data_IF_646709264415
#
_entry.id   IF_646709264415
#
_cell.length_a   1.000
_cell.length_b   1.000
_cell.length_c   1.000
_cell.angle_alpha   90.00
_cell.angle_beta   90.00
_cell.angle_gamma   90.00
#
_symmetry.space_group_name_H-M   'P 1'
#
loop_
_entity.id
_entity.type
_entity.pdbx_description
1 polymer ?
#
# COMPACT_ATOMS: atom_id res chain seq x y z
N UNK A 1 -31.90 -10.26 5.30
CA UNK A 1 -30.15 -11.22 5.02
C UNK A 1 -29.20 -10.98 6.19
N UNK A 2 -28.96 -11.75 6.89
CA UNK A 2 -27.80 -11.61 7.72
C UNK A 2 -26.04 -10.90 7.05
N UNK A 3 -26.17 -10.12 8.31
CA UNK A 3 -24.90 -9.10 7.60
C UNK A 3 -23.78 -9.87 7.82
N UNK A 4 -23.14 -11.13 7.24
CA UNK A 4 -22.54 -11.84 6.65
C UNK A 4 -20.69 -11.61 7.33
N UNK A 5 -20.15 -9.98 7.45
CA UNK A 5 -19.49 -10.11 8.22
C UNK A 5 -18.88 -9.04 9.59
N UNK A 6 -17.79 -8.96 10.13
CA UNK A 6 -17.53 -7.92 10.83
C UNK A 6 -17.16 -6.93 10.23
N UNK A 7 -17.52 -5.52 10.62
CA UNK A 7 -17.24 -4.02 10.49
C UNK A 7 -15.65 -3.57 10.97
N UNK A 8 -14.73 -2.61 10.59
CA UNK A 8 -14.03 -2.42 10.97
C UNK A 8 -14.75 -1.36 12.57
N UNK A 9 -15.66 -0.65 12.50
CA UNK A 9 -15.90 -0.04 13.24
C UNK A 9 -16.92 -0.72 14.86
N UNK A 10 -17.16 -1.89 14.20
CA UNK A 10 -17.54 -3.23 15.23
C UNK A 10 -16.16 -3.76 15.78
N UNK A 11 -14.97 -4.13 15.09
CA UNK A 11 -13.93 -4.36 15.79
C UNK A 11 -13.47 -3.29 16.77
N UNK A 12 -13.42 -1.98 16.45
CA UNK A 12 -13.12 -0.95 17.35
C UNK A 12 -14.01 -0.88 18.24
N UNK A 13 -15.00 -1.30 18.50
CA UNK A 13 -16.17 -1.61 19.56
C UNK A 13 -15.97 -2.38 20.34
N UNK A 14 -15.56 -3.59 19.79
CA UNK A 14 -15.40 -4.78 21.06
C UNK A 14 -13.62 -4.36 21.52
N UNK A 15 -12.55 -3.53 20.91
CA UNK A 15 -11.55 -3.02 21.48
C UNK A 15 -11.76 -2.34 22.63
N UNK A 16 -12.52 -1.56 22.51
CA UNK A 16 -12.70 -0.64 23.53
C UNK A 16 -13.50 -1.06 24.85
N UNK A 17 -14.06 -2.10 24.46
CA UNK A 17 -14.60 -2.85 25.93
C UNK A 17 -13.13 -3.49 27.09
N UNK A 18 -14.14 -3.29 28.02
CA UNK A 18 -13.11 -3.31 29.70
C UNK A 18 -12.80 -5.33 29.52
N UNK A 19 -11.62 -5.38 29.95
CA UNK A 19 -11.28 -6.99 30.20
C UNK A 19 -11.60 -6.80 31.46
N UNK A 20 -12.15 -8.47 32.14
CA UNK A 20 -12.28 -8.69 33.53
C UNK A 20 -13.66 -9.13 33.91
N UNK A 21 -14.59 -9.25 32.67
CA UNK A 21 -16.12 -9.22 32.96
C UNK A 21 -16.36 -10.62 33.03
N UNK A 22 -15.79 -11.71 32.06
CA UNK A 22 -15.66 -12.51 31.64
C UNK A 22 -14.53 -13.26 30.62
N UNK A 23 -14.08 -14.29 31.25
CA UNK A 23 -12.64 -15.04 30.35
C UNK A 23 -12.68 -15.10 28.92
N UNK A 24 -14.18 -15.29 28.40
CA UNK A 24 -14.34 -16.13 26.99
C UNK A 24 -14.10 -14.50 25.86
N UNK A 25 -14.66 -13.97 26.75
CA UNK A 25 -14.88 -11.91 25.86
C UNK A 25 -13.81 -11.43 25.94
N UNK A 26 -13.02 -11.77 26.89
CA UNK A 26 -11.22 -10.87 27.01
C UNK A 26 -10.94 -11.24 26.63
N UNK A 27 -10.33 -12.63 25.82
CA UNK A 27 -9.68 -13.28 24.57
C UNK A 27 -10.04 -12.45 22.85
N UNK A 28 -11.54 -12.27 23.42
CA UNK A 28 -11.83 -11.94 22.01
C UNK A 28 -11.59 -9.63 21.79
N UNK A 29 -11.37 -9.48 23.50
CA UNK A 29 -10.91 -7.96 23.44
C UNK A 29 -9.55 -7.63 22.97
N UNK A 30 -8.67 -8.81 23.64
CA UNK A 30 -7.46 -8.74 23.44
C UNK A 30 -7.19 -8.89 22.10
N UNK A 31 -7.71 -9.82 21.38
CA UNK A 31 -7.35 -9.62 19.92
C UNK A 31 -8.21 -8.84 19.20
N UNK A 32 -9.18 -7.86 19.54
CA UNK A 32 -9.87 -7.08 18.59
C UNK A 32 -8.50 -5.90 18.78
N UNK A 33 -8.14 -5.83 20.27
CA UNK A 33 -7.36 -4.58 20.64
C UNK A 33 -5.47 -4.65 19.95
N UNK A 34 -5.00 -6.22 19.64
CA UNK A 34 -4.33 -6.52 18.98
C UNK A 34 -4.72 -6.32 16.88
N UNK A 35 -5.89 -6.65 16.65
CA UNK A 35 -6.01 -5.85 15.34
C UNK A 35 -6.26 -4.56 15.01
N UNK A 36 -6.93 -3.73 15.79
CA UNK A 36 -7.09 -2.24 15.10
C UNK A 36 -5.60 -1.63 15.55
N UNK A 37 -4.37 -2.40 16.26
CA UNK A 37 -3.42 -1.68 15.93
C UNK A 37 -2.43 -2.36 15.41
N UNK A 38 -3.32 -2.92 13.89
CA UNK A 38 -2.34 -3.07 13.05
C UNK A 38 -2.79 -3.06 11.90
N UNK A 39 -2.48 -1.66 11.02
CA UNK A 39 -3.56 -1.38 10.51
C UNK A 39 -3.54 -1.91 8.76
N UNK A 40 -1.94 -2.44 8.78
CA UNK A 40 -1.84 -3.07 7.37
C UNK A 40 -2.10 -4.34 7.37
N UNK A 41 -2.26 -5.05 8.10
CA UNK A 41 -3.36 -6.17 8.72
C UNK A 41 -4.54 -6.09 8.36
N UNK A 42 -5.57 -5.63 8.66
CA UNK A 42 -6.82 -5.11 8.96
C UNK A 42 -6.84 -4.41 7.37
N UNK A 43 -6.16 -3.41 6.34
CA UNK A 43 -6.10 -3.79 5.35
C UNK A 43 -6.27 -4.74 4.55
N UNK A 44 -5.50 -5.45 4.68
CA UNK A 44 -5.22 -7.37 4.39
C UNK A 44 -6.81 -8.23 4.22
N UNK A 45 -6.94 -8.08 5.37
CA UNK A 45 -8.32 -8.83 5.81
C UNK A 45 -9.32 -8.24 5.83
N UNK A 46 -9.83 -6.84 5.23
CA UNK A 46 -10.85 -6.71 5.22
C UNK A 46 -11.19 -6.14 3.35
N UNK A 47 -12.42 -7.13 3.35
CA UNK A 47 -13.06 -6.90 1.91
C UNK A 47 -12.97 -5.66 1.16
N UNK A 48 -13.75 -5.67 -0.51
CA UNK A 48 -13.69 -3.78 -0.86
C UNK A 48 -15.20 -3.63 -0.23
N UNK A 49 -16.00 -4.48 0.72
CA UNK A 49 -16.89 -3.42 1.15
C UNK A 49 -17.15 -2.96 2.48
N UNK A 50 -15.30 -3.29 2.73
CA UNK A 50 -15.05 -2.94 4.23
C UNK A 50 -15.59 -3.78 5.52
N UNK A 51 -15.64 -5.10 5.44
CA UNK A 51 -16.14 -6.45 5.80
C UNK A 51 -14.65 -6.98 6.02
N UNK A 52 -14.89 -8.19 7.52
CA UNK A 52 -14.08 -8.55 7.68
C UNK A 52 -14.64 -9.99 7.71
N UNK A 53 -14.78 -11.21 6.69
CA UNK A 53 -15.53 -12.41 6.21
C UNK A 53 -14.30 -13.52 5.97
N UNK A 54 -15.35 -14.68 6.60
CA UNK A 54 -14.60 -15.98 6.27
C UNK A 54 -13.68 -15.73 4.69
N UNK A 55 -13.67 -15.16 3.58
CA UNK A 55 -13.29 -15.23 2.40
C UNK A 55 -12.27 -14.08 2.33
N UNK A 56 -12.42 -13.34 2.99
CA UNK A 56 -11.07 -12.24 2.84
C UNK A 56 -10.05 -12.48 3.51
N UNK A 57 -10.81 -13.39 5.01
CA UNK A 57 -9.50 -14.37 6.22
C UNK A 57 -9.05 -15.12 5.22
N UNK A 58 -9.76 -15.97 4.23
CA UNK A 58 -8.65 -16.90 3.49
C UNK A 58 -7.58 -16.59 2.50
N UNK A 59 -8.19 -15.12 1.70
CA UNK A 59 -7.52 -14.05 1.15
C UNK A 59 -6.37 -13.64 1.35
N UNK A 60 -5.96 -13.06 2.68
CA UNK A 60 -5.33 -12.72 3.53
C UNK A 60 -4.23 -13.49 4.12
N UNK A 61 -4.76 -15.05 4.44
CA UNK A 61 -3.65 -16.14 4.86
C UNK A 61 -2.85 -16.27 3.09
N UNK A 62 -2.93 -16.15 2.67
CA UNK A 62 -2.32 -16.31 1.55
C UNK A 62 -1.32 -15.79 0.98
N UNK A 63 -1.59 -14.28 1.27
CA UNK A 63 -0.86 -13.07 0.86
C UNK A 63 -0.70 -12.13 2.10
N UNK A 64 -0.46 -12.05 3.70
CA UNK A 64 -0.08 -11.39 4.23
C UNK A 64 0.84 -12.23 5.02
N UNK A 65 2.72 -11.16 4.40
CA UNK A 65 3.18 -11.65 5.11
C UNK A 65 4.05 -10.72 6.20
N UNK A 66 5.16 -11.27 6.74
CA UNK A 66 5.56 -10.98 7.93
C UNK A 66 5.21 -10.17 9.18
N UNK A 67 5.56 -9.45 10.23
CA UNK A 67 4.84 -9.14 11.23
C UNK A 67 4.41 -7.72 10.54
N UNK A 68 3.26 -7.34 11.48
CA UNK A 68 2.59 -5.97 11.19
C UNK A 68 2.72 -5.39 12.66
N UNK A 69 3.10 -5.68 13.13
CA UNK A 69 2.60 -5.36 15.04
C UNK A 69 3.79 -3.73 14.77
N UNK A 70 3.34 -2.49 15.16
CA UNK A 70 3.86 -1.59 15.42
C UNK A 70 5.35 -1.18 16.22
N UNK A 71 5.31 -2.33 17.21
CA UNK A 71 6.53 -2.45 17.59
C UNK A 71 7.75 -3.47 17.51
N UNK A 72 7.07 -4.57 16.66
CA UNK A 72 8.57 -5.42 16.37
C UNK A 72 9.06 -4.46 15.63
N UNK A 73 10.58 -4.92 15.47
CA UNK A 73 11.84 -4.34 15.29
C UNK A 73 11.58 -4.77 13.70
N UNK A 74 11.43 -4.08 12.29
CA UNK A 74 11.53 -4.39 11.13
C UNK A 74 12.72 -3.25 10.66
N UNK A 75 12.91 -3.64 8.92
CA UNK A 75 14.30 -3.01 8.61
C UNK A 75 13.19 -2.27 7.51
N UNK A 76 12.47 -2.51 7.58
CA UNK A 76 10.87 -2.04 6.39
C UNK A 76 10.37 -0.78 7.37
N UNK A 77 10.57 0.45 6.76
CA UNK A 77 9.42 1.50 7.66
C UNK A 77 8.13 1.75 7.42
N UNK A 78 7.66 0.68 6.13
CA UNK A 78 6.15 0.47 6.73
C UNK A 78 5.83 -0.61 6.96
N UNK A 79 6.37 -1.38 7.21
CA UNK A 79 5.93 -2.51 7.93
C UNK A 79 4.50 -2.52 8.87
N UNK A 80 4.73 -1.76 9.55
CA UNK A 80 3.15 -1.18 10.38
C UNK A 80 2.07 -0.51 9.73
N UNK A 81 2.41 0.13 8.17
CA UNK A 81 1.65 1.67 7.83
C UNK A 81 0.97 1.07 7.04
N UNK A 82 -0.61 1.41 7.25
CA UNK A 82 -1.75 1.50 6.59
C UNK A 82 -1.29 1.40 4.63
N UNK A 83 -2.17 1.17 4.15
CA UNK A 83 -2.03 0.99 2.78
C UNK A 83 -1.94 2.38 2.20
N UNK A 84 -2.97 3.59 3.08
CA UNK A 84 -3.36 4.80 2.61
C UNK A 84 -1.94 5.93 3.30
N UNK A 85 -1.34 5.00 4.37
CA UNK A 85 -0.47 6.37 4.66
C UNK A 85 1.05 5.70 3.71
N UNK A 86 0.80 4.49 3.36
CA UNK A 86 2.19 4.07 2.33
C UNK A 86 1.85 4.58 0.70
N UNK A 87 0.38 4.95 0.52
CA UNK A 87 0.17 5.65 -0.86
C UNK A 87 0.46 7.26 -0.85
N UNK A 88 0.31 7.67 0.59
CA UNK A 88 0.36 9.32 0.85
C UNK A 88 1.94 9.28 0.81
N UNK A 89 2.68 8.52 1.22
CA UNK A 89 4.27 8.46 1.06
C UNK A 89 4.61 8.12 -0.49
N UNK A 90 4.16 7.71 -1.32
CA UNK A 90 4.55 7.12 -2.42
C UNK A 90 3.98 8.62 -3.39
N UNK A 91 2.91 9.69 -2.96
CA UNK A 91 2.46 10.64 -3.59
C UNK A 91 3.46 11.82 -3.22
N UNK A 92 4.21 11.62 -2.16
CA UNK A 92 5.00 12.62 -2.13
C UNK A 92 6.31 12.32 -2.90
N UNK A 93 6.49 10.97 -3.40
CA UNK A 93 8.10 10.67 -4.22
C UNK A 93 7.56 10.63 -5.35
N UNK A 94 6.10 10.85 -5.82
CA UNK A 94 5.55 11.12 -7.40
C UNK A 94 6.24 12.07 -8.79
N UNK A 95 6.53 12.83 -7.97
CA UNK A 95 7.26 14.34 -8.91
C UNK A 95 8.80 13.25 -8.93
N UNK A 96 9.17 13.13 -8.59
CA UNK A 96 10.83 12.08 -8.61
C UNK A 96 10.44 10.95 -9.75
N UNK A 97 9.79 10.40 -9.27
CA UNK A 97 9.52 8.91 -10.19
C UNK A 97 8.75 9.28 -11.64
N UNK A 98 8.08 10.23 -11.64
CA UNK A 98 7.09 10.25 -13.19
C UNK A 98 8.58 9.97 -14.28
N UNK A 99 7.72 9.40 -15.06
CA UNK A 99 8.16 9.88 -16.60
C UNK A 99 7.69 11.16 -17.06
N UNK A 100 8.63 12.52 -16.92
CA UNK A 100 8.19 13.79 -17.63
C UNK A 100 7.87 13.47 -19.16
N UNK A 101 8.31 12.75 -19.94
CA UNK A 101 7.72 12.63 -21.42
C UNK A 101 6.40 12.10 -21.23
N UNK A 102 5.79 11.35 -20.59
CA UNK A 102 4.44 11.09 -20.36
C UNK A 102 3.67 11.65 -19.24
N UNK A 103 3.99 13.01 -19.37
CA UNK A 103 3.35 14.18 -18.86
C UNK A 103 2.48 14.69 -19.40
N UNK A 104 1.07 14.72 -18.99
CA UNK A 104 0.14 15.17 -20.09
C UNK A 104 -0.22 16.65 -19.22
N UNK A 105 -0.15 18.06 -20.25
CA UNK A 105 -0.97 19.12 -19.68
C UNK A 105 -2.34 19.42 -20.41
N UNK A 106 -2.92 19.44 -19.53
CA UNK A 106 -3.95 20.35 -20.84
C UNK A 106 -4.39 21.83 -19.82
N UNK A 107 -5.47 22.81 -20.46
CA UNK A 107 -5.36 23.73 -20.15
C UNK A 107 -5.85 23.95 -18.50
N UNK A 108 -6.24 22.53 -17.48
CA UNK A 108 -6.43 23.10 -16.56
C UNK A 108 -5.91 21.99 -15.22
N UNK A 109 -4.98 21.00 -16.19
CA UNK A 109 -4.38 19.85 -15.50
C UNK A 109 -3.28 19.55 -16.13
N UNK A 110 -2.87 19.24 -14.88
CA UNK A 110 -1.02 18.32 -15.08
C UNK A 110 -0.98 17.15 -14.21
N UNK A 111 -0.91 15.95 -15.28
CA UNK A 111 -1.17 14.82 -15.01
C UNK A 111 0.38 14.27 -15.37
N UNK A 112 0.65 13.54 -14.02
CA UNK A 112 2.27 12.84 -14.30
C UNK A 112 1.71 11.33 -13.91
N UNK A 113 2.51 10.76 -14.44
CA UNK A 113 2.43 8.70 -14.83
C UNK A 113 4.01 8.62 -14.22
N UNK A 114 3.78 7.25 -13.39
CA UNK A 114 4.40 6.87 -13.12
C UNK A 114 4.59 5.04 -13.50
N UNK A 115 5.91 4.52 -14.35
CA UNK A 115 5.73 3.10 -14.84
C UNK A 115 5.09 1.92 -13.91
N UNK A 116 4.37 1.00 -13.80
CA UNK A 116 4.80 0.37 -12.77
C UNK A 116 5.89 -1.12 -12.95
N UNK A 117 6.30 -1.25 -13.90
CA UNK A 117 7.66 -1.55 -14.26
C UNK A 117 9.08 -0.86 -13.54
N UNK A 118 8.85 0.12 -13.49
CA UNK A 118 9.75 0.86 -12.83
C UNK A 118 9.87 0.39 -11.51
N UNK A 119 8.46 0.95 -10.74
CA UNK A 119 8.16 0.20 -9.29
C UNK A 119 8.74 -1.31 -9.12
N UNK A 120 8.36 -1.87 -10.22
CA UNK A 120 8.90 -3.49 -10.01
C UNK A 120 10.28 -4.17 -9.85
N UNK A 121 11.08 -2.82 -10.79
CA UNK A 121 12.41 -2.41 -10.88
C UNK A 121 12.65 -2.10 -9.50
N UNK A 122 12.62 -0.99 -9.39
CA UNK A 122 12.96 -0.79 -7.97
C UNK A 122 12.54 -1.88 -6.28
N UNK A 123 11.38 -2.40 -6.18
CA UNK A 123 11.18 -3.47 -5.40
C UNK A 123 12.70 -4.66 -5.57
N UNK A 124 12.97 -4.58 -6.43
CA UNK A 124 14.24 -6.17 -6.54
C UNK A 124 15.78 -5.30 -6.10
N UNK A 125 15.52 -3.97 -5.63
CA UNK A 125 16.77 -3.42 -5.06
C UNK A 125 18.08 -3.40 -5.86
N UNK A 126 17.59 -3.18 -6.87
CA UNK A 126 19.14 -3.15 -7.83
C UNK A 126 20.19 -2.22 -7.47
N UNK A 127 21.21 -3.06 -7.99
CA UNK A 127 22.93 -2.26 -7.86
C UNK A 127 22.64 -0.83 -9.26
N UNK A 128 23.52 0.24 -9.16
CA UNK A 128 23.60 0.96 -9.78
C UNK A 128 24.70 0.62 -10.97
N UNK A 129 24.92 0.78 -11.86
CA UNK A 129 25.48 0.04 -13.14
C UNK A 129 26.43 1.28 -14.23
N UNK A 130 27.58 1.40 -14.37
CA UNK A 130 28.00 2.00 -15.07
C UNK A 130 27.70 2.28 -16.33
N UNK A 131 28.08 2.54 -17.00
CA UNK A 131 27.94 2.84 -18.82
C UNK A 131 28.62 2.05 -19.36
N UNK A 132 29.05 0.73 -18.94
CA UNK A 132 29.14 -0.22 -19.26
C UNK A 132 28.45 -1.74 -18.78
N UNK A 133 27.32 -1.28 -17.83
CA UNK A 133 26.31 -2.04 -17.21
C UNK A 133 27.02 -2.80 -15.91
N UNK A 134 28.73 -2.39 -15.77
CA UNK A 134 29.35 -2.81 -14.71
C UNK A 134 28.53 -2.12 -13.17
N UNK A 135 28.30 -3.23 -11.94
CA UNK A 135 27.89 -2.45 -10.54
C UNK A 135 28.92 -1.63 -10.49
N UNK A 136 28.72 -0.42 -9.65
CA UNK A 136 29.50 0.53 -9.72
C UNK A 136 29.63 0.04 -7.84
N UNK A 137 30.85 0.24 -7.50
CA UNK A 137 31.45 0.17 -6.15
C UNK A 137 31.71 1.55 -5.38
N UNK A 138 30.96 1.20 -4.24
CA UNK A 138 31.68 2.00 -3.14
C UNK A 138 33.10 2.44 -3.04
N UNK A 139 33.74 3.06 -2.71
CA UNK A 139 35.31 3.04 -2.48
C UNK A 139 35.83 2.70 -1.06
N UNK A 140 34.35 3.21 -0.32
CA UNK A 140 34.95 3.08 1.19
C UNK A 140 34.57 1.42 1.50
N UNK A 141 33.52 0.80 1.17
CA UNK A 141 32.97 -0.63 1.51
C UNK A 141 33.60 -1.98 0.78
N UNK A 142 33.60 -1.32 -0.95
CA UNK A 142 33.79 -1.93 -1.93
C UNK A 142 32.86 -2.90 -2.27
N UNK A 143 31.74 -2.49 -1.63
CA UNK A 143 30.33 -3.43 -1.79
C UNK A 143 29.49 -2.54 -3.53
N UNK A 144 28.69 -3.34 -4.31
CA UNK A 144 28.35 -2.48 -4.90
C UNK A 144 27.40 -1.52 -4.58
N UNK A 145 27.08 -0.50 -4.89
CA UNK A 145 26.09 1.21 -4.72
C UNK A 145 25.02 0.59 -5.21
N UNK A 146 23.42 0.65 -4.45
CA UNK A 146 22.42 0.65 -5.04
C UNK A 146 21.84 1.72 -5.70
N UNK A 147 21.10 1.74 -6.36
CA UNK A 147 20.50 2.39 -7.59
C UNK A 147 19.34 3.54 -6.70
N UNK A 148 18.90 3.18 -6.03
CA UNK A 148 17.85 3.66 -5.20
C UNK A 148 18.25 3.70 -3.21
N UNK A 149 17.67 4.77 -2.75
CA UNK A 149 17.66 4.56 -1.45
C UNK A 149 16.91 3.51 -0.75
N UNK A 150 16.90 3.22 0.13
CA UNK A 150 15.85 1.89 0.82
C UNK A 150 15.18 2.52 1.22
N UNK A 151 14.54 3.92 1.27
CA UNK A 151 12.93 4.43 1.95
C UNK A 151 12.61 3.96 0.43
N UNK A 152 12.87 4.29 -0.92
CA UNK A 152 12.34 4.43 -2.13
C UNK A 152 12.03 2.55 -2.49
N UNK A 153 13.25 1.70 -2.13
CA UNK A 153 13.01 0.36 -2.11
C UNK A 153 11.64 -0.17 -1.45
N UNK A 154 11.94 0.17 -0.28
CA UNK A 154 11.16 -0.68 0.39
C UNK A 154 9.46 0.24 0.15
N UNK A 155 9.16 1.35 -0.59
CA UNK A 155 7.66 1.93 -1.08
C UNK A 155 7.49 1.43 -1.98
N UNK A 156 8.36 1.14 -3.10
CA UNK A 156 7.90 0.34 -4.00
C UNK A 156 7.66 -1.28 -3.82
N UNK A 157 8.49 -2.06 -2.79
CA UNK A 157 8.33 -3.04 -2.66
C UNK A 157 6.85 -3.34 -1.98
N UNK A 158 6.32 -2.56 -1.25
CA UNK A 158 4.96 -2.28 -0.27
C UNK A 158 3.94 -2.25 -0.87
N UNK A 159 4.53 -1.49 -2.53
CA UNK A 159 3.33 -1.33 -3.56
C UNK A 159 2.91 -2.22 -4.40
N UNK A 160 3.62 -3.45 -4.74
CA UNK A 160 3.86 -4.12 -5.94
C UNK A 160 3.68 -5.65 -5.04
N UNK A 161 4.28 -5.46 -3.42
CA UNK A 161 3.99 -6.95 -3.09
C UNK A 161 2.61 -7.17 -1.77
N UNK A 162 1.88 -5.84 -1.54
CA UNK A 162 0.87 -5.55 -0.93
C UNK A 162 -0.34 -6.36 -1.69
N UNK A 163 -1.09 -6.88 -1.34
CA UNK A 163 -2.09 -8.20 -1.33
C UNK A 163 -3.11 -6.42 -2.06
N UNK A 164 -3.15 -6.95 -3.55
CA UNK A 164 -4.18 -6.36 -3.76
C UNK A 164 -4.41 -4.62 -4.05
N UNK A 165 -2.82 -3.92 -3.22
CA UNK A 165 -3.07 -2.86 -3.05
C UNK A 165 -2.41 -2.33 -4.71
N UNK A 166 -2.04 -2.68 -5.16
CA UNK A 166 -1.46 -2.08 -6.89
C UNK A 166 -2.69 -2.58 -7.91
N UNK A 167 -3.15 -3.55 -7.79
CA UNK A 167 -4.06 -3.58 -8.58
C UNK A 167 -5.32 -2.40 -8.24
N UNK A 168 -5.34 -2.12 -6.74
CA UNK A 168 -6.60 -1.46 -6.69
C UNK A 168 -6.22 0.12 -6.76
N UNK A 169 -5.00 0.55 -6.97
CA UNK A 169 -4.66 2.00 -7.47
C UNK A 169 -4.72 2.13 -8.72
N UNK A 170 -4.22 0.94 -10.01
CA UNK A 170 -4.40 0.54 -11.55
C UNK A 170 -6.37 0.60 -11.65
N UNK A 171 -6.99 0.28 -10.97
CA UNK A 171 -8.41 0.44 -10.77
C UNK A 171 -9.07 1.28 -10.36
N UNK A 172 -8.66 2.20 -9.61
CA UNK A 172 -9.11 3.69 -9.07
C UNK A 172 -9.38 4.78 -10.55
N UNK A 173 -9.24 4.27 -11.77
CA UNK A 173 -9.94 4.84 -12.52
C UNK A 173 -11.39 4.83 -12.94
N UNK A 174 -11.61 3.67 -12.76
CA UNK A 174 -12.81 3.32 -13.47
C UNK A 174 -14.09 3.41 -12.96
N UNK A 175 -13.99 4.08 -10.99
CA UNK A 175 -15.47 4.54 -10.65
C UNK A 175 -15.87 5.10 -10.61
N UNK A 176 -16.20 6.28 -11.38
CA UNK A 176 -16.34 7.42 -11.94
C UNK A 176 -17.09 7.74 -12.93
N UNK A 177 -18.58 8.06 -13.12
CA UNK A 177 -19.31 8.65 -14.30
C UNK A 177 -17.95 10.06 -14.67
N UNK A 178 -17.30 9.45 -16.32
CA UNK A 178 -16.63 10.34 -16.79
C UNK A 178 -17.13 11.37 -17.98
N UNK A 179 -17.31 12.66 -17.61
CA UNK A 179 -17.75 13.66 -18.57
C UNK A 179 -16.48 14.00 -19.71
N UNK A 180 -15.72 13.26 -18.86
CA UNK A 180 -13.82 13.46 -20.35
C UNK A 180 -13.16 12.02 -20.12
N UNK A 181 -12.28 11.67 -21.10
CA UNK A 181 -11.51 10.76 -21.26
C UNK A 181 -11.14 10.09 -20.32
N UNK A 182 -10.79 8.74 -20.72
CA UNK A 182 -10.12 7.98 -19.60
C UNK A 182 -8.41 8.21 -19.50
N UNK A 183 -8.30 8.69 -18.49
CA UNK A 183 -7.02 8.81 -18.07
C UNK A 183 -5.93 7.56 -17.65
N UNK A 184 -6.72 6.39 -17.60
CA UNK A 184 -5.58 5.23 -17.73
C UNK A 184 -5.14 4.38 -18.78
N UNK A 185 -4.06 4.41 -18.52
CA UNK A 185 -2.92 3.98 -19.30
C UNK A 185 -2.61 2.55 -18.76
N UNK A 186 -2.67 1.02 -18.93
CA UNK A 186 -2.44 0.25 -18.76
C UNK A 186 -0.72 0.20 -18.55
N UNK A 187 -0.47 -0.67 -17.53
CA UNK A 187 1.38 -0.18 -16.65
C UNK A 187 1.56 1.22 -16.32
N UNK A 188 0.45 1.86 -15.81
CA UNK A 188 1.05 3.30 -15.34
C UNK A 188 0.25 3.28 -14.36
N UNK A 189 0.73 4.48 -13.39
CA UNK A 189 -0.21 4.99 -12.29
C UNK A 189 -0.24 6.35 -12.76
N UNK A 190 -1.44 7.26 -12.43
CA UNK A 190 -1.13 8.27 -12.97
C UNK A 190 -1.40 9.20 -11.36
N UNK A 191 -0.67 10.52 -10.99
CA UNK A 191 -0.87 11.24 -10.05
C UNK A 191 -3.00 11.57 -9.63
N UNK A 192 -3.64 11.52 -10.63
CA UNK A 192 -4.72 11.76 -10.03
C UNK A 192 -5.31 10.70 -9.89
N UNK A 193 -5.31 9.68 -10.30
CA UNK A 193 -5.94 7.75 -9.80
C UNK A 193 -5.35 7.58 -8.22
N UNK A 194 -3.95 8.20 -7.72
CA UNK A 194 -3.43 7.86 -6.37
C UNK A 194 -4.00 9.22 -5.49
N UNK A 195 -4.75 10.42 -5.99
CA UNK A 195 -5.93 11.14 -5.31
C UNK A 195 -7.23 10.32 -5.02
N UNK A 196 -7.88 9.98 -6.26
CA UNK A 196 -8.88 9.63 -6.10
C UNK A 196 -9.43 8.23 -4.91
N UNK A 197 -7.82 7.61 -5.21
CA UNK A 197 -7.72 5.91 -4.86
C UNK A 197 -7.78 6.90 -2.82
N UNK A 198 -7.23 7.99 -2.72
CA UNK A 198 -7.02 8.43 -1.30
C UNK A 198 -8.07 9.15 -0.93
N UNK A 199 -9.10 9.69 -1.72
CA UNK A 199 -9.98 10.21 -1.51
C UNK A 199 -10.93 8.96 -0.86
N UNK A 200 -11.30 8.14 -1.83
CA UNK A 200 -11.67 6.90 -1.36
C UNK A 200 -11.82 6.11 -0.23
N UNK A 201 -10.42 6.19 0.52
CA UNK A 201 -10.22 5.26 1.80
C UNK A 201 -10.35 6.48 2.75
N UNK A 202 -10.35 7.81 2.69
CA UNK A 202 -11.29 9.03 3.71
C UNK A 202 -12.64 8.74 3.77
N UNK A 203 -13.62 7.99 3.04
CA UNK A 203 -14.69 8.03 2.66
C UNK A 203 -15.31 6.48 3.48
N UNK A 204 -14.37 5.69 3.85
CA UNK A 204 -14.48 4.38 4.05
C UNK A 204 -14.51 4.60 5.99
#
# INVERSE_FOLDING_TARGET
MKSDGLTLSSLQRIAGRKIGDNPKFDSAILLAKALVQRPRLIDAITDQDGRITLESLSQAESVVFGNSDPGAFSPDPFHAKSNAELVVVFKAMFDELRDRSRDRKGFFEHIGYVNIELLVAMSKDPDELDSQGEPVLDPATGLARKKYDEQQVYMAKNIVDRPGLLRSLENADGSGRRMFGSHHQAGWLSSKTLDRWLGHQKTR
#
